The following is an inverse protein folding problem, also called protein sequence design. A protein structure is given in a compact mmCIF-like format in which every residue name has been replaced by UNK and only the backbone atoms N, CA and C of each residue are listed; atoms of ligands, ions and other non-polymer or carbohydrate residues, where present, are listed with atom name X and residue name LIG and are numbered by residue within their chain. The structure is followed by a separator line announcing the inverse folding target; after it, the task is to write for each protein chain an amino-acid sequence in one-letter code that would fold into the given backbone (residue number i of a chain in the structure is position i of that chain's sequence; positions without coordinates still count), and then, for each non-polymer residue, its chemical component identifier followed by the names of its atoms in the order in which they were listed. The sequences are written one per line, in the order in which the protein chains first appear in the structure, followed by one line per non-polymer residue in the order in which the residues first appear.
data_IF_029266826879
#
_entry.id   IF_029266826879
#
_cell.length_a   1.000
_cell.length_b   1.000
_cell.length_c   1.000
_cell.angle_alpha   90.00
_cell.angle_beta   90.00
_cell.angle_gamma   90.00
#
_symmetry.space_group_name_H-M   'P 1'
#
loop_
_entity.id
_entity.type
_entity.pdbx_description
1 polymer ?
#
# COMPACT_ATOMS: atom_id res chain seq x y z
N UNK A 1 22.08 -33.04 0.88
CA UNK A 1 21.20 -33.06 -0.16
C UNK A 1 21.38 -33.47 -1.51
N UNK A 2 20.81 -34.95 -1.84
CA UNK A 2 21.13 -35.23 -3.32
C UNK A 2 20.40 -34.19 -4.28
N UNK A 3 20.69 -34.39 -5.39
CA UNK A 3 20.03 -33.49 -6.39
C UNK A 3 18.50 -33.76 -6.47
N UNK A 4 17.81 -35.09 -6.42
CA UNK A 4 16.83 -34.85 -6.15
C UNK A 4 15.68 -34.74 -5.13
N UNK A 5 16.41 -34.35 -3.60
CA UNK A 5 15.60 -33.39 -2.91
C UNK A 5 15.85 -32.24 -3.12
N UNK A 6 16.28 -31.49 -4.02
CA UNK A 6 16.70 -30.16 -4.67
C UNK A 6 15.71 -30.10 -5.36
N UNK A 7 15.50 -31.20 -6.76
CA UNK A 7 14.56 -30.63 -7.73
C UNK A 7 13.27 -31.01 -6.99
N UNK A 8 12.54 -31.97 -5.91
CA UNK A 8 11.40 -31.60 -4.94
C UNK A 8 11.27 -30.66 -4.50
N UNK A 9 12.50 -29.96 -4.04
CA UNK A 9 12.18 -28.56 -3.22
C UNK A 9 11.69 -27.22 -3.85
N UNK A 10 12.12 -27.39 -5.16
CA UNK A 10 11.99 -26.80 -6.42
C UNK A 10 11.02 -26.68 -6.94
N UNK A 11 10.40 -28.17 -7.32
CA UNK A 11 8.82 -28.63 -7.59
C UNK A 11 8.17 -28.27 -7.22
N UNK A 12 8.17 -28.55 -5.48
CA UNK A 12 7.39 -28.04 -4.40
C UNK A 12 6.85 -26.73 -4.84
N UNK A 13 7.85 -25.82 -4.64
CA UNK A 13 8.10 -24.34 -4.41
C UNK A 13 7.50 -23.30 -5.61
N UNK A 14 7.23 -24.38 -6.78
CA UNK A 14 6.79 -23.58 -8.30
C UNK A 14 5.23 -24.42 -8.31
N UNK A 15 4.93 -25.41 -7.51
CA UNK A 15 3.67 -25.71 -7.57
C UNK A 15 2.86 -25.26 -6.23
N UNK A 16 3.42 -24.54 -5.10
CA UNK A 16 2.88 -23.42 -4.03
C UNK A 16 2.53 -22.28 -4.75
N UNK A 17 3.91 -22.28 -5.53
CA UNK A 17 3.58 -20.47 -6.06
C UNK A 17 2.48 -20.22 -7.23
N UNK A 18 2.49 -21.50 -7.94
CA UNK A 18 1.35 -21.47 -9.04
C UNK A 18 -0.31 -21.78 -7.90
N UNK A 19 -0.46 -22.55 -7.16
CA UNK A 19 -1.74 -22.62 -6.68
C UNK A 19 -1.98 -21.24 -5.24
N UNK A 20 -0.89 -20.71 -5.13
CA UNK A 20 -1.07 -19.34 -4.54
C UNK A 20 -1.39 -18.16 -5.78
N UNK A 21 -1.28 -18.37 -7.00
CA UNK A 21 -1.36 -17.37 -7.98
C UNK A 21 -3.05 -17.59 -8.32
N UNK A 22 -3.31 -19.19 -8.63
CA UNK A 22 -4.62 -19.48 -9.42
C UNK A 22 -5.65 -19.14 -7.83
N UNK A 23 -5.19 -19.33 -7.02
CA UNK A 23 -6.01 -18.90 -5.53
C UNK A 23 -6.55 -17.55 -5.82
N UNK A 24 -5.81 -16.53 -5.47
CA UNK A 24 -5.44 -15.32 -5.61
C UNK A 24 -6.15 -14.76 -7.34
N UNK A 25 -6.13 -15.48 -8.02
CA UNK A 25 -6.91 -14.78 -9.32
C UNK A 25 -8.14 -15.00 -8.98
N UNK A 26 -8.35 -16.65 -8.17
CA UNK A 26 -9.46 -16.71 -8.09
C UNK A 26 -10.87 -15.71 -7.33
N UNK A 27 -10.31 -15.57 -6.22
CA UNK A 27 -10.55 -14.57 -5.44
C UNK A 27 -10.74 -13.12 -5.94
N UNK A 28 -9.54 -12.56 -6.34
CA UNK A 28 -9.92 -11.41 -7.17
C UNK A 28 -11.20 -11.20 -8.26
N UNK A 29 -11.06 -12.29 -9.18
CA UNK A 29 -12.22 -12.42 -10.20
C UNK A 29 -13.35 -12.71 -9.81
N UNK A 30 -13.71 -13.23 -8.85
CA UNK A 30 -15.10 -13.43 -7.82
C UNK A 30 -15.39 -11.59 -7.37
N UNK A 31 -14.25 -11.44 -6.73
CA UNK A 31 -14.39 -9.85 -6.05
C UNK A 31 -14.70 -8.79 -7.09
N UNK A 32 -14.25 -9.07 -8.19
CA UNK A 32 -14.15 -7.83 -9.07
C UNK A 32 -14.00 -6.56 -9.19
N UNK A 33 -14.49 -5.30 -9.73
CA UNK A 33 -15.24 -4.24 -9.96
C UNK A 33 -15.43 -3.59 -9.15
N UNK A 34 -16.28 -4.22 -7.59
CA UNK A 34 -16.43 -3.60 -6.99
C UNK A 34 -15.75 -3.60 -5.91
N UNK A 35 -14.03 -4.02 -6.14
CA UNK A 35 -13.09 -3.48 -5.29
C UNK A 35 -12.70 -2.06 -5.02
N UNK A 36 -12.95 -2.05 -6.89
CA UNK A 36 -12.38 -0.59 -7.15
C UNK A 36 -13.13 0.17 -7.06
N UNK A 37 -14.08 0.10 -7.44
CA UNK A 37 -15.30 0.99 -6.66
C UNK A 37 -15.30 1.58 -5.07
N UNK A 38 -14.85 0.65 -4.32
CA UNK A 38 -15.17 0.97 -2.77
C UNK A 38 -13.58 1.69 -2.51
N UNK A 39 -12.64 1.71 -3.39
CA UNK A 39 -11.06 2.15 -3.48
C UNK A 39 -11.47 4.00 -4.12
N UNK A 40 -12.35 3.94 -5.04
CA UNK A 40 -12.86 4.88 -5.46
C UNK A 40 -13.66 5.91 -4.53
N UNK A 41 -14.37 5.84 -3.34
CA UNK A 41 -15.11 5.72 -2.38
C UNK A 41 -14.59 6.02 -1.13
N UNK A 42 -13.05 6.29 -1.37
CA UNK A 42 -12.90 6.24 -0.05
C UNK A 42 -13.00 7.36 0.80
N UNK A 43 -13.21 7.00 2.07
CA UNK A 43 -13.24 7.66 3.75
C UNK A 43 -12.61 8.53 3.73
N UNK A 44 -12.13 10.09 4.51
CA UNK A 44 -11.60 10.90 4.73
C UNK A 44 -10.78 10.45 6.34
N UNK A 45 -12.01 9.63 6.68
CA UNK A 45 -10.81 9.12 8.26
C UNK A 45 -10.28 8.22 8.11
N UNK A 46 -9.09 8.25 8.87
CA UNK A 46 -8.05 7.24 9.28
C UNK A 46 -8.07 5.98 9.08
N UNK A 47 -8.59 5.27 10.42
CA UNK A 47 -9.03 4.17 11.13
C UNK A 47 -10.12 3.71 9.79
N UNK A 48 -10.63 4.20 9.38
CA UNK A 48 -11.96 3.63 8.15
C UNK A 48 -10.74 2.81 7.29
N UNK A 49 -10.07 4.08 6.48
CA UNK A 49 -8.75 3.79 5.41
C UNK A 49 -8.15 2.34 5.85
N UNK A 50 -7.93 2.16 7.36
CA UNK A 50 -7.33 0.85 7.55
C UNK A 50 -7.91 -0.17 7.69
N UNK A 51 -9.19 -0.19 8.11
CA UNK A 51 -10.10 -0.98 7.95
C UNK A 51 -10.26 -1.51 6.08
N UNK A 52 -10.49 -0.41 5.56
CA UNK A 52 -10.59 -0.51 4.17
C UNK A 52 -9.61 -1.29 3.66
N UNK A 53 -7.60 -1.27 3.92
CA UNK A 53 -6.95 -1.41 2.82
C UNK A 53 -6.83 -2.69 3.89
N UNK A 54 -7.03 -3.22 5.13
CA UNK A 54 -7.21 -4.20 5.74
C UNK A 54 -8.23 -5.59 4.91
N UNK A 55 -9.56 -5.03 4.54
CA UNK A 55 -10.21 -6.06 4.39
C UNK A 55 -10.23 -6.36 2.54
N UNK A 56 -9.53 -4.96 1.85
CA UNK A 56 -9.54 -5.14 0.17
C UNK A 56 -8.38 -6.45 0.27
N UNK A 57 -6.68 -6.28 1.16
CA UNK A 57 -5.89 -6.74 1.10
C UNK A 57 -6.47 -8.44 1.51
N UNK A 58 -7.14 -8.67 2.46
CA UNK A 58 -7.59 -10.01 2.72
C UNK A 58 -8.46 -10.38 2.16
N UNK A 59 -9.35 -9.77 1.08
CA UNK A 59 -9.82 -10.44 -0.12
C UNK A 59 -9.35 -10.96 -1.26
N UNK A 60 -8.25 -9.83 -1.61
CA UNK A 60 -7.31 -10.07 -2.84
C UNK A 60 -6.38 -10.56 -2.47
N UNK A 61 -5.82 -11.30 -1.26
CA UNK A 61 -4.45 -11.28 -0.63
C UNK A 61 -3.02 -11.33 -1.13
N UNK A 62 -3.44 -9.99 -1.64
CA UNK A 62 -2.21 -9.20 -1.94
C UNK A 62 -2.13 -7.92 -1.76
N UNK A 63 -1.17 -7.25 -0.81
CA UNK A 63 -0.42 -5.80 -0.59
C UNK A 63 0.12 -5.52 -1.51
N UNK A 64 1.13 -6.06 -2.18
CA UNK A 64 1.69 -5.63 -3.49
C UNK A 64 0.74 -5.33 -4.58
N UNK A 65 -0.47 -5.75 -5.01
CA UNK A 65 -1.77 -5.33 -5.60
C UNK A 65 -2.01 -4.67 -5.13
N UNK A 66 -2.30 -4.71 -3.75
CA UNK A 66 -3.34 -3.48 -3.34
C UNK A 66 -2.54 -2.02 -3.71
N UNK A 67 -0.94 -2.10 -2.96
CA UNK A 67 -0.08 -0.79 -3.09
C UNK A 67 -0.02 -0.20 -4.40
N UNK A 68 0.36 -1.89 -5.65
CA UNK A 68 0.29 -0.78 -6.78
C UNK A 68 -1.53 -0.51 -7.59
N UNK A 69 -2.02 -0.53 -7.19
CA UNK A 69 -3.35 -0.13 -7.15
C UNK A 69 -3.28 1.25 -6.77
N UNK A 70 -2.63 1.80 -5.72
CA UNK A 70 -3.00 3.10 -5.08
C UNK A 70 -2.22 4.16 -5.73
N UNK A 71 -0.94 3.22 -6.02
CA UNK A 71 0.34 3.85 -7.03
C UNK A 71 -0.51 4.22 -7.99
N UNK A 72 -1.19 3.50 -8.65
CA UNK A 72 -1.76 3.86 -9.84
C UNK A 72 -2.80 5.22 -9.82
N UNK A 73 -3.89 4.98 -8.90
CA UNK A 73 -5.15 5.87 -8.48
C UNK A 73 -4.41 7.22 -7.98
N UNK A 74 -3.15 7.00 -7.21
CA UNK A 74 -2.38 8.52 -6.96
C UNK A 74 -1.84 9.02 -8.35
N UNK A 75 -1.47 8.56 -9.12
CA UNK A 75 -0.84 9.02 -10.42
C UNK A 75 -1.77 9.52 -11.02
N UNK A 76 -3.08 8.91 -11.15
CA UNK A 76 -4.30 9.13 -11.78
C UNK A 76 -4.86 10.65 -11.48
N UNK A 77 -4.70 10.75 -10.50
CA UNK A 77 -5.27 11.95 -9.51
C UNK A 77 -6.73 11.95 -8.89
N UNK A 78 -6.89 10.42 -9.20
CA UNK A 78 -8.36 9.97 -8.52
C UNK A 78 -8.12 10.05 -6.84
N UNK A 79 -7.05 9.47 -6.20
CA UNK A 79 -6.84 9.48 -4.76
C UNK A 79 -5.59 10.18 -4.57
N UNK A 80 -5.87 11.41 -3.57
CA UNK A 80 -4.84 12.25 -3.00
C UNK A 80 -4.03 10.99 -1.66
N UNK A 81 -2.39 11.58 -1.91
CA UNK A 81 -1.61 10.96 -0.91
C UNK A 81 -1.88 10.49 0.48
N UNK A 82 -2.38 11.79 1.51
CA UNK A 82 -2.99 11.67 2.53
C UNK A 82 -4.05 10.26 2.93
N UNK A 83 -5.30 9.99 1.84
CA UNK A 83 -5.78 9.12 1.60
C UNK A 83 -5.64 7.96 1.26
N UNK A 84 -4.77 7.50 0.46
CA UNK A 84 -4.11 6.20 0.19
C UNK A 84 -2.93 5.92 1.20
N UNK A 85 -2.46 6.77 2.00
CA UNK A 85 -1.77 6.25 3.46
C UNK A 85 -2.13 5.28 4.24
N UNK A 86 -3.27 5.51 4.89
CA UNK A 86 -4.27 4.74 5.63
C UNK A 86 -4.36 3.29 5.29
N UNK A 87 -4.69 3.47 3.81
CA UNK A 87 -5.06 2.41 2.93
C UNK A 87 -3.95 1.02 2.94
N UNK A 88 -3.10 1.52 2.79
CA UNK A 88 -1.18 1.25 3.04
C UNK A 88 -1.38 0.56 4.20
N UNK A 89 -1.31 1.21 5.15
CA UNK A 89 -0.98 0.30 6.79
C UNK A 89 -2.48 -0.44 6.65
N UNK A 90 -3.40 -0.63 6.07
CA UNK A 90 -4.29 -1.15 6.16
C UNK A 90 -4.20 -2.51 5.46
N UNK A 91 -3.72 -2.74 4.22
CA UNK A 91 -2.82 -3.69 3.54
C UNK A 91 -2.14 -4.55 4.02
N UNK A 92 -1.06 -4.14 5.17
CA UNK A 92 -0.27 -4.78 5.71
C UNK A 92 -1.32 -6.16 6.75
N UNK A 93 -1.86 -5.40 7.22
CA UNK A 93 -2.46 -6.37 8.14
C UNK A 93 -3.93 -7.22 7.32
N UNK A 94 -4.23 -6.66 6.78
CA UNK A 94 -4.44 -7.97 5.36
C UNK A 94 -4.07 -8.78 4.89
N UNK A 95 -2.52 -8.62 4.80
CA UNK A 95 -1.82 -10.35 4.19
C UNK A 95 -1.43 -10.71 5.27
N UNK A 96 -1.73 -11.18 6.56
CA UNK A 96 -1.52 -11.56 7.18
C UNK A 96 -3.11 -12.96 7.45
N UNK A 97 -3.92 -12.36 6.52
CA UNK A 97 -5.19 -13.43 6.36
C UNK A 97 -4.64 -14.54 5.71
N UNK A 98 -3.46 -14.32 4.64
CA UNK A 98 -3.00 -15.71 4.14
C UNK A 98 -2.52 -16.45 4.85
N UNK A 99 -1.28 -16.05 5.67
CA UNK A 99 -0.29 -16.45 6.81
C UNK A 99 -1.48 -17.48 7.80
N UNK A 100 -2.29 -17.24 7.98
CA UNK A 100 -4.01 -17.76 8.59
C UNK A 100 -4.37 -19.12 8.05
N UNK A 101 -4.72 -18.90 6.32
CA UNK A 101 -5.14 -19.33 5.85
C UNK A 101 -3.94 -21.13 5.30
N UNK A 102 -3.04 -20.64 5.43
CA UNK A 102 -1.68 -21.01 5.59
C UNK A 102 -1.46 -22.04 6.56
N UNK A 103 -1.68 -20.86 7.71
CA UNK A 103 -0.95 -22.15 9.06
C UNK A 103 -2.45 -23.47 8.70
N UNK A 104 -3.39 -23.20 8.53
CA UNK A 104 -4.53 -24.49 8.96
C UNK A 104 -3.33 -26.04 8.50
N UNK A 105 -2.60 -25.60 7.58
CA UNK A 105 -1.88 -27.25 7.62
C UNK A 105 -0.90 -27.83 8.47
N UNK A 106 -0.57 -26.97 9.97
CA UNK A 106 0.00 -27.15 10.49
C UNK A 106 -1.06 -27.80 11.95
N UNK A 107 -2.07 -27.60 11.47
CA UNK A 107 -3.27 -28.14 12.39
C UNK A 107 -2.73 -29.61 12.57
N UNK A 108 -2.97 -30.56 13.26
CA UNK A 108 -2.69 -32.03 13.84
C UNK A 108 -3.01 -32.05 15.19
N UNK A 109 -3.85 -33.17 15.16
CA UNK A 109 -4.66 -33.74 16.21
C UNK A 109 -5.38 -34.77 15.91
N UNK A 110 -5.87 -35.95 17.38
CA UNK A 110 -6.25 -37.23 16.76
C UNK A 110 -7.75 -36.96 16.65
N UNK A 111 -8.22 -36.10 17.09
CA UNK A 111 -9.67 -35.88 17.28
C UNK A 111 -10.50 -35.77 16.07
N UNK A 112 -11.46 -36.29 15.58
CA UNK A 112 -12.22 -36.02 14.68
C UNK A 112 -12.20 -34.86 14.25
N UNK A 113 -12.75 -33.96 14.96
CA UNK A 113 -12.91 -32.04 14.85
C UNK A 113 -11.80 -31.69 14.01
N UNK A 114 -10.38 -32.50 14.60
CA UNK A 114 -9.00 -31.56 14.54
C UNK A 114 -8.42 -31.99 12.56
N UNK A 115 -9.18 -33.23 12.55
CA UNK A 115 -8.55 -33.58 11.42
C UNK A 115 -9.84 -33.05 10.23
N UNK A 116 -10.58 -33.18 10.53
CA UNK A 116 -11.73 -32.44 9.86
C UNK A 116 -11.31 -30.77 9.20
N UNK A 117 -10.52 -30.24 10.02
CA UNK A 117 -9.66 -29.10 10.31
C UNK A 117 -8.51 -28.95 9.61
N UNK A 118 -7.67 -29.87 9.08
CA UNK A 118 -6.70 -30.11 8.52
C UNK A 118 -6.90 -30.20 7.09
N UNK A 119 -6.59 -29.12 6.21
CA UNK A 119 -6.34 -29.20 4.98
C UNK A 119 -6.24 -30.18 4.59
N UNK A 120 -4.73 -30.65 4.55
CA UNK A 120 -4.70 -32.10 3.44
C UNK A 120 -5.37 -33.42 4.07
N UNK A 121 -6.24 -33.48 5.02
CA UNK A 121 -7.60 -34.57 4.61
C UNK A 121 -8.48 -34.24 3.67
N UNK A 122 -8.80 -32.96 3.28
CA UNK A 122 -9.99 -32.58 2.12
C UNK A 122 -9.34 -32.17 1.35
N UNK A 123 -7.86 -31.31 0.87
CA UNK A 123 -7.14 -30.84 -0.27
C UNK A 123 -7.69 -31.57 -1.40
N UNK A 124 -7.56 -33.46 -1.58
CA UNK A 124 -8.44 -34.35 -2.50
C UNK A 124 -9.74 -33.94 -2.70
N UNK A 125 -10.37 -34.02 -2.17
CA UNK A 125 -11.68 -33.57 -2.47
C UNK A 125 -11.89 -32.13 -3.09
N UNK A 126 -11.65 -30.75 -2.29
CA UNK A 126 -11.49 -29.76 -3.07
C UNK A 126 -10.69 -29.67 -4.54
N UNK A 127 -10.18 -30.45 -4.56
CA UNK A 127 -9.34 -30.87 -6.06
C UNK A 127 -10.22 -30.71 -7.08
N UNK A 128 -11.06 -32.69 -6.59
CA UNK A 128 -11.80 -33.18 -7.28
C UNK A 128 -13.23 -32.40 -7.68
N UNK A 129 -13.64 -31.39 -6.34
CA UNK A 129 -14.67 -30.41 -7.02
C UNK A 129 -14.17 -29.05 -7.61
N UNK A 130 -13.12 -29.17 -7.78
CA UNK A 130 -12.25 -27.90 -8.36
C UNK A 130 -12.40 -28.34 -9.58
N UNK A 131 -12.11 -29.11 -10.09
CA UNK A 131 -11.39 -30.16 -11.49
C UNK A 131 -13.00 -30.41 -12.32
N UNK A 132 -13.84 -30.98 -11.18
CA UNK A 132 -15.00 -31.02 -11.78
C UNK A 132 -15.92 -29.70 -12.63
N UNK A 133 -15.47 -28.71 -11.62
CA UNK A 133 -16.33 -27.12 -11.79
C UNK A 133 -15.67 -26.98 -13.17
N UNK A 134 -13.93 -26.69 -13.51
CA UNK A 134 -13.64 -26.77 -14.54
C UNK A 134 -13.71 -26.97 -15.59
N UNK A 135 -14.21 -29.11 -15.52
CA UNK A 135 -13.93 -29.63 -16.63
C UNK A 135 -15.88 -29.57 -17.07
N UNK A 136 -16.43 -29.43 -16.21
CA UNK A 136 -18.18 -29.74 -16.37
C UNK A 136 -18.95 -28.71 -16.61
N UNK A 137 -18.34 -27.55 -15.74
CA UNK A 137 -19.47 -26.13 -15.75
C UNK A 137 -19.00 -25.28 -17.02
N UNK A 138 -19.67 -24.44 -17.26
CA UNK A 138 -19.93 -23.21 -18.30
C UNK A 138 -19.69 -22.22 -17.53
N UNK A 139 -20.34 -21.49 -16.48
CA UNK A 139 -20.61 -21.07 -15.89
C UNK A 139 -19.37 -20.41 -15.38
N UNK A 140 -19.22 -19.10 -15.19
CA UNK A 140 -17.63 -18.22 -14.94
C UNK A 140 -17.68 -18.13 -13.32
N UNK A 141 -18.00 -17.91 -12.58
CA UNK A 141 -18.47 -17.64 -11.31
C UNK A 141 -17.68 -19.29 -10.54
N UNK A 142 -18.69 -20.69 -11.04
CA UNK A 142 -18.40 -21.58 -10.64
C UNK A 142 -16.47 -22.31 -11.22
N UNK A 143 -16.35 -21.39 -12.63
CA UNK A 143 -14.39 -21.67 -12.66
C UNK A 143 -13.84 -20.99 -11.77
N UNK A 144 -14.26 -19.59 -11.70
CA UNK A 144 -13.77 -18.72 -10.63
C UNK A 144 -13.42 -19.25 -9.34
N UNK A 145 -13.84 -20.07 -8.53
CA UNK A 145 -14.83 -20.71 -7.30
C UNK A 145 -13.70 -21.89 -7.35
N UNK A 146 -13.85 -22.79 -8.76
CA UNK A 146 -13.01 -23.93 -8.95
C UNK A 146 -11.06 -23.92 -8.91
N UNK A 147 -10.57 -22.24 -9.36
CA UNK A 147 -9.73 -22.19 -9.52
C UNK A 147 -9.46 -21.29 -7.92
N UNK A 148 -10.19 -21.14 -7.13
CA UNK A 148 -9.70 -21.04 -5.84
C UNK A 148 -9.89 -22.29 -5.08
N UNK A 149 -10.31 -23.51 -5.23
CA UNK A 149 -10.69 -24.80 -4.84
C UNK A 149 -9.51 -25.45 -4.95
N UNK A 150 -9.27 -25.20 -6.37
CA UNK A 150 -7.83 -26.45 -6.90
C UNK A 150 -6.66 -25.65 -6.60
N UNK A 151 -6.64 -24.29 -6.95
CA UNK A 151 -5.27 -23.47 -6.44
C UNK A 151 -4.77 -23.77 -4.71
N UNK A 152 -6.03 -23.35 -3.78
CA UNK A 152 -5.60 -24.07 -2.65
C UNK A 152 -5.53 -25.32 -2.42
N UNK A 153 -5.84 -26.62 -3.12
CA UNK A 153 -5.26 -27.72 -3.19
C UNK A 153 -3.90 -27.86 -3.79
N UNK A 154 -3.71 -27.73 -4.74
CA UNK A 154 -2.04 -27.41 -5.49
C UNK A 154 -0.84 -26.78 -4.85
N UNK A 155 -1.60 -25.85 -4.08
CA UNK A 155 -0.60 -24.96 -2.92
C UNK A 155 -0.60 -25.41 -1.89
N UNK A 156 -1.24 -26.43 -1.20
CA UNK A 156 -1.22 -27.40 -0.12
C UNK A 156 -0.47 -28.27 -0.58
N UNK A 157 -0.43 -29.20 -1.58
CA UNK A 157 0.53 -30.30 -2.00
C UNK A 157 1.47 -29.71 -2.46
N UNK A 158 2.25 -28.77 -2.52
CA UNK A 158 3.28 -28.12 -3.01
C UNK A 158 4.15 -27.89 -1.37
N UNK A 159 3.24 -27.13 -0.54
CA UNK A 159 3.74 -26.66 0.82
C UNK A 159 4.44 -28.19 1.25
N UNK A 160 3.67 -29.00 1.49
CA UNK A 160 3.77 -30.91 1.69
C UNK A 160 4.98 -31.13 1.09
N UNK A 161 4.80 -30.98 -0.11
CA UNK A 161 6.08 -31.16 -1.31
C UNK A 161 7.45 -31.28 -0.75
N UNK A 162 7.58 -29.63 -0.23
CA UNK A 162 8.57 -29.07 0.01
C UNK A 162 9.06 -29.30 1.76
N UNK A 163 8.17 -29.29 2.56
CA UNK A 163 8.31 -29.53 3.98
C UNK A 163 9.08 -31.41 3.42
N UNK A 164 8.25 -32.24 3.17
CA UNK A 164 9.42 -33.45 3.45
C UNK A 164 10.57 -33.21 2.29
N UNK A 165 10.87 -32.59 1.70
CA UNK A 165 12.26 -32.54 0.59
C UNK A 165 12.95 -31.94 1.63
N UNK A 166 12.74 -31.20 2.65
CA UNK A 166 13.38 -30.54 3.53
C UNK A 166 13.56 -31.31 4.82
N UNK A 167 13.03 -32.25 5.15
CA UNK A 167 12.95 -32.87 6.32
C UNK A 167 13.96 -33.66 7.12
N UNK A 168 14.48 -34.33 5.81
CA UNK A 168 15.90 -34.95 6.09
C UNK A 168 17.31 -33.50 6.31
N UNK A 169 17.32 -32.43 5.98
CA UNK A 169 17.85 -31.88 6.17
C UNK A 169 18.02 -31.03 7.99
N UNK A 170 17.34 -31.75 8.29
CA UNK A 170 16.69 -31.41 10.07
C UNK A 170 18.19 -31.96 10.90
N UNK A 171 18.65 -33.41 10.03
CA UNK A 171 19.63 -34.12 10.69
C UNK A 171 21.20 -33.57 10.37
N UNK A 172 21.26 -32.32 9.73
CA UNK A 172 22.45 -32.14 8.81
C UNK A 172 23.31 -30.72 9.89
N UNK A 173 23.94 -31.19 10.93
CA UNK A 173 24.32 -29.83 11.52
C UNK A 173 24.73 -28.94 10.87
N UNK A 174 25.30 -28.61 9.15
CA UNK A 174 25.47 -27.04 8.60
C UNK A 174 23.96 -26.54 8.48
N UNK A 175 22.82 -27.27 8.05
CA UNK A 175 21.68 -26.85 8.57
C UNK A 175 20.97 -26.06 9.67
N UNK A 176 21.37 -26.91 10.65
CA UNK A 176 20.88 -26.53 12.05
C UNK A 176 21.85 -25.19 12.26
N UNK A 177 23.22 -24.96 12.06
CA UNK A 177 24.12 -23.76 12.31
C UNK A 177 23.27 -22.62 11.59
N UNK A 178 23.03 -22.60 10.34
CA UNK A 178 22.12 -22.19 10.01
C UNK A 178 21.03 -20.98 10.34
N UNK A 179 19.91 -21.99 10.87
CA UNK A 179 19.25 -21.45 11.66
C UNK A 179 19.38 -20.84 12.74
N UNK A 180 20.40 -21.18 13.03
CA UNK A 180 21.16 -20.54 14.42
C UNK A 180 21.33 -19.19 14.51
N UNK A 181 22.16 -19.34 13.44
CA UNK A 181 23.27 -17.83 12.71
C UNK A 181 21.91 -16.74 12.34
N UNK A 182 20.63 -17.46 12.37
CA UNK A 182 19.20 -16.40 12.03
C UNK A 182 18.79 -15.79 13.22
N UNK A 183 19.13 -16.52 13.75
CA UNK A 183 18.71 -15.98 15.46
C UNK A 183 18.91 -14.92 15.88
N UNK A 184 20.33 -14.47 15.08
CA UNK A 184 20.71 -13.07 15.30
C UNK A 184 19.65 -11.83 14.83
N UNK A 185 18.93 -11.02 15.38
CA UNK A 185 18.23 -10.65 15.13
C UNK A 185 18.43 -9.58 13.29
N UNK A 186 19.61 -8.70 13.32
CA UNK A 186 19.94 -8.47 12.33
C UNK A 186 19.99 -9.40 11.05
N UNK A 187 20.10 -10.60 11.02
CA UNK A 187 20.50 -11.42 10.01
C UNK A 187 19.15 -12.28 9.77
N UNK A 188 18.30 -12.40 10.47
CA UNK A 188 17.28 -12.59 10.71
C UNK A 188 16.23 -11.54 9.68
N UNK A 189 15.90 -10.37 9.94
CA UNK A 189 15.47 -9.61 9.50
C UNK A 189 15.89 -9.47 8.12
N UNK A 190 17.54 -8.92 7.66
CA UNK A 190 18.02 -9.24 6.39
C UNK A 190 17.87 -10.31 5.37
N UNK A 191 17.79 -11.86 5.77
CA UNK A 191 17.15 -12.72 5.49
C UNK A 191 16.15 -12.80 4.70
N UNK A 192 15.12 -12.56 5.73
CA UNK A 192 13.69 -12.37 5.07
C UNK A 192 13.34 -11.32 4.24
N UNK A 193 14.09 -10.28 4.28
CA UNK A 193 13.53 -8.97 3.65
C UNK A 193 14.04 -9.73 1.99
N UNK A 194 15.42 -10.29 1.76
CA UNK A 194 15.93 -10.62 0.53
C UNK A 194 15.39 -11.45 -0.02
N UNK A 195 14.70 -12.52 0.54
CA UNK A 195 13.80 -13.80 -0.12
C UNK A 195 12.57 -13.16 -0.18
N UNK A 196 11.69 -12.30 0.55
CA UNK A 196 10.86 -11.68 -0.44
C UNK A 196 10.63 -10.61 -0.86
N UNK A 197 12.22 -10.14 -1.16
CA UNK A 197 12.39 -8.94 -1.96
C UNK A 197 12.39 -9.86 -3.56
N UNK A 198 13.04 -10.92 -3.23
CA UNK A 198 13.50 -11.82 -4.79
C UNK A 198 11.98 -12.35 -5.43
N UNK A 199 11.28 -12.67 -3.91
CA UNK A 199 10.23 -13.60 -4.56
C UNK A 199 9.32 -12.53 -4.89
N UNK A 200 9.19 -11.01 -4.25
CA UNK A 200 8.04 -10.43 -4.62
C UNK A 200 7.02 -10.97 -4.04
N UNK A 201 6.82 -12.05 -2.99
CA UNK A 201 5.29 -12.09 -2.87
C UNK A 201 5.63 -12.21 -0.65
N UNK A 202 4.98 -11.33 -0.60
CA UNK A 202 5.10 -11.65 1.30
C UNK A 202 4.41 -12.78 1.41
N UNK A 203 3.10 -13.51 1.28
CA UNK A 203 2.80 -14.56 1.45
C UNK A 203 3.41 -15.57 1.50
N UNK A 204 4.16 -15.45 0.03
CA UNK A 204 4.76 -17.03 -0.56
C UNK A 204 6.12 -16.96 0.42
N UNK A 205 6.51 -15.91 0.71
CA UNK A 205 7.61 -15.72 1.73
C UNK A 205 7.29 -16.53 3.00
N UNK A 206 5.88 -15.78 3.39
CA UNK A 206 5.67 -16.68 4.81
C UNK A 206 5.61 -18.32 4.63
N UNK A 207 4.30 -18.67 3.30
CA UNK A 207 4.26 -19.59 3.28
C UNK A 207 5.58 -20.67 3.64
N UNK A 208 6.54 -20.35 2.72
CA UNK A 208 7.75 -20.82 2.62
C UNK A 208 8.67 -20.91 4.28
N UNK A 209 8.39 -20.02 5.29
CA UNK A 209 8.65 -20.10 6.27
C UNK A 209 8.08 -20.82 7.19
N UNK A 210 6.65 -21.10 7.15
CA UNK A 210 5.86 -22.05 7.45
C UNK A 210 5.57 -23.57 7.47
N UNK A 211 6.43 -23.53 5.86
CA UNK A 211 6.96 -25.22 5.55
C UNK A 211 7.96 -25.54 6.12
N UNK A 212 8.90 -24.56 6.05
CA UNK A 212 10.23 -25.02 7.30
C UNK A 212 9.83 -25.13 8.24
N UNK A 213 9.16 -24.44 9.23
CA UNK A 213 8.51 -24.82 10.85
C UNK A 213 7.72 -25.78 10.61
N UNK A 214 6.87 -26.65 9.85
CA UNK A 214 6.45 -27.89 9.94
C UNK A 214 7.50 -28.92 10.08
N UNK A 215 8.46 -29.03 9.43
CA UNK A 215 9.71 -29.62 10.28
C UNK A 215 10.54 -29.78 11.47
N UNK A 216 9.83 -29.03 12.42
CA UNK A 216 10.10 -28.50 13.46
C UNK A 216 11.82 -27.73 14.33
N UNK A 217 12.52 -27.55 12.83
CA UNK A 217 13.67 -26.80 12.78
C UNK A 217 13.97 -25.22 13.08
N UNK A 218 13.03 -24.84 12.72
CA UNK A 218 12.68 -22.96 12.97
C UNK A 218 12.38 -22.84 14.55
N UNK A 219 13.00 -22.26 15.26
CA UNK A 219 12.52 -21.78 16.35
C UNK A 219 11.85 -20.18 16.74
N UNK A 220 11.36 -19.66 17.35
CA UNK A 220 10.87 -18.60 18.02
C UNK A 220 11.67 -17.13 17.33
N UNK A 221 13.02 -17.56 17.81
CA UNK A 221 13.90 -16.74 17.66
C UNK A 221 14.73 -16.29 16.59
N UNK A 222 14.55 -17.17 15.50
CA UNK A 222 14.47 -17.30 13.66
C UNK A 222 13.84 -16.67 13.05
N UNK A 223 12.30 -17.30 13.70
CA UNK A 223 11.00 -16.80 13.05
C UNK A 223 10.55 -15.22 12.98
N UNK A 224 10.67 -15.42 14.34
CA UNK A 224 10.63 -13.41 14.56
C UNK A 224 11.31 -12.28 14.04
N UNK A 225 12.96 -12.31 13.83
CA UNK A 225 13.21 -11.33 12.75
C UNK A 225 13.46 -11.97 11.82
N UNK A 226 12.89 -13.11 10.97
CA UNK A 226 12.76 -13.16 9.31
C UNK A 226 11.26 -12.66 9.12
N UNK A 227 10.18 -12.79 9.86
CA UNK A 227 9.08 -11.76 9.77
C UNK A 227 8.76 -10.31 9.69
N UNK A 228 9.55 -10.00 10.53
CA UNK A 228 10.23 -8.48 10.16
C UNK A 228 10.59 -8.33 8.75
N UNK A 229 11.54 -8.73 8.94
CA UNK A 229 12.47 -9.12 7.39
C UNK A 229 11.40 -8.96 6.35
N UNK A 230 10.76 -9.79 6.04
CA UNK A 230 9.71 -10.26 4.97
C UNK A 230 8.86 -9.17 4.67
N UNK A 231 8.54 -8.01 5.96
CA UNK A 231 7.62 -7.12 5.75
C UNK A 231 8.31 -6.17 4.91
N UNK A 232 9.83 -5.78 5.18
CA UNK A 232 10.23 -4.99 4.89
C UNK A 232 10.53 -5.58 3.42
N UNK A 233 11.03 -6.71 2.82
CA UNK A 233 10.98 -7.26 1.44
C UNK A 233 10.19 -6.69 0.68
N UNK A 234 8.53 -7.10 1.20
CA UNK A 234 7.39 -6.73 0.57
C UNK A 234 7.41 -5.37 -0.31
N UNK A 235 8.23 -4.35 0.41
CA UNK A 235 8.26 -2.89 0.14
C UNK A 235 8.52 -2.55 -1.93
N UNK A 236 9.41 -3.79 -1.98
CA UNK A 236 10.40 -3.85 -3.74
C UNK A 236 9.35 -3.89 -4.54
N UNK A 237 8.16 -4.02 -4.50
CA UNK A 237 7.15 -3.70 -5.58
C UNK A 237 6.55 -2.79 -5.42
N UNK A 238 6.07 -2.43 -4.21
CA UNK A 238 5.89 -1.07 -4.45
C UNK A 238 6.83 0.25 -5.00
N UNK A 239 7.80 0.28 -4.71
CA UNK A 239 9.52 0.59 -4.88
C UNK A 239 9.09 0.52 -6.74
N UNK A 240 9.41 -0.66 -7.23
CA UNK A 240 9.43 -0.55 -8.39
C UNK A 240 8.05 -0.42 -9.50
N UNK A 241 6.81 -0.17 -8.74
CA UNK A 241 5.58 0.39 -9.33
C UNK A 241 5.90 1.58 -9.62
N UNK A 242 6.43 2.38 -8.49
CA UNK A 242 6.48 3.68 -8.06
C UNK A 242 7.34 4.37 -9.49
N UNK A 243 8.51 3.74 -9.56
CA UNK A 243 9.25 4.24 -10.57
C UNK A 243 8.70 4.48 -12.49
N UNK A 244 8.78 5.56 -12.70
CA UNK A 244 8.37 6.79 -13.88
C UNK A 244 6.73 6.99 -13.54
N UNK A 245 5.83 6.94 -11.66
CA UNK A 245 5.39 7.55 -11.74
C UNK A 245 5.33 9.33 -11.26
N UNK A 246 4.31 9.73 -10.94
CA UNK A 246 4.10 11.21 -10.31
C UNK A 246 4.72 10.83 -9.15
N UNK A 247 4.72 12.19 -8.62
CA UNK A 247 6.04 12.12 -7.58
C UNK A 247 4.88 12.26 -6.61
N UNK A 248 3.62 12.27 -6.18
CA UNK A 248 2.90 11.37 -5.10
C UNK A 248 2.95 10.26 -5.24
N UNK A 249 2.85 9.40 -6.53
CA UNK A 249 2.68 7.87 -6.68
C UNK A 249 4.17 7.54 -6.10
N UNK A 250 5.14 8.20 -6.43
CA UNK A 250 6.52 7.79 -5.95
C UNK A 250 6.62 8.16 -4.24
N UNK A 251 5.68 8.53 -4.17
CA UNK A 251 5.84 9.18 -2.24
C UNK A 251 4.95 7.61 -1.55
N UNK A 252 4.28 6.96 -2.59
CA UNK A 252 3.12 6.03 -2.31
C UNK A 252 4.23 4.94 -1.50
N UNK A 253 5.04 4.81 -2.62
CA UNK A 253 5.92 3.72 -2.88
C UNK A 253 7.19 3.95 -1.43
N UNK A 254 7.33 5.01 -1.32
CA UNK A 254 8.57 5.51 -0.01
C UNK A 254 8.03 5.86 1.05
N UNK A 255 6.49 5.59 1.24
CA UNK A 255 5.67 5.55 2.44
C UNK A 255 5.80 4.47 2.61
N UNK A 256 5.36 3.17 1.81
CA UNK A 256 5.39 2.03 2.30
C UNK A 256 6.44 1.73 2.51
N UNK A 257 7.74 1.27 1.85
CA UNK A 257 8.54 1.66 2.53
C UNK A 257 9.35 1.76 3.79
N UNK A 258 9.42 3.03 4.33
CA UNK A 258 9.40 3.45 5.11
C UNK A 258 8.38 3.24 7.08
N UNK A 259 7.55 2.85 6.32
CA UNK A 259 6.48 2.39 7.16
C UNK A 259 6.76 0.94 7.66
N UNK A 260 7.11 0.25 7.37
CA UNK A 260 7.70 -1.34 7.15
C UNK A 260 9.11 -1.17 7.83
N UNK A 261 10.36 -0.68 7.64
CA UNK A 261 11.62 -0.19 8.18
C UNK A 261 10.93 0.50 9.13
N UNK A 262 10.65 1.87 9.44
CA UNK A 262 10.58 1.95 10.84
C UNK A 262 9.74 1.26 11.70
N UNK A 263 8.70 0.07 11.42
CA UNK A 263 7.93 -0.38 12.25
C UNK A 263 8.64 -1.64 12.39
N UNK A 264 9.32 -2.28 11.57
CA UNK A 264 10.29 -2.93 12.12
C UNK A 264 11.45 -3.34 13.14
N UNK A 265 12.08 -1.79 13.14
CA UNK A 265 13.00 -0.74 14.28
C UNK A 265 12.73 -0.97 15.59
N UNK A 266 11.52 -0.06 15.50
CA UNK A 266 10.30 0.10 16.79
C UNK A 266 9.95 -1.31 17.54
N UNK A 267 9.29 -2.08 16.38
CA UNK A 267 8.92 -3.31 17.21
C UNK A 267 10.25 -4.50 17.46
N UNK A 268 11.70 -3.83 16.68
CA UNK A 268 12.55 -4.87 17.39
C UNK A 268 13.42 -4.72 18.76
N UNK A 269 13.07 -2.83 18.91
CA UNK A 269 13.92 -2.60 19.95
C UNK A 269 13.81 -3.06 21.24
N UNK A 270 11.82 -2.98 20.79
CA UNK A 270 10.98 -2.80 21.97
C UNK A 270 10.88 -4.34 22.48
N UNK A 271 11.22 -5.50 21.51
CA UNK A 271 10.80 -6.90 21.58
C UNK A 271 12.44 -7.21 21.89
N UNK A 272 12.99 -6.60 21.74
CA UNK A 272 14.36 -7.32 21.95
C UNK A 272 15.14 -6.70 23.56
N UNK A 273 14.55 -5.36 23.97
CA UNK A 273 14.70 -4.77 25.18
C UNK A 273 13.83 -5.59 26.19
N UNK A 274 12.81 -5.48 25.86
CA UNK A 274 11.69 -7.06 26.85
C UNK A 274 12.40 -8.12 26.90
N UNK A 275 13.02 -8.64 26.15
CA UNK A 275 13.74 -10.02 25.61
C UNK A 275 15.06 -9.50 27.31
N UNK A 276 15.90 -8.74 27.01
CA UNK A 276 17.04 -8.58 28.00
C UNK A 276 16.89 -8.45 29.28
N UNK A 277 15.43 -7.88 29.69
CA UNK A 277 14.91 -7.69 30.98
C UNK A 277 14.34 -9.33 31.41
N UNK A 278 13.63 -9.59 31.02
CA UNK A 278 12.25 -11.58 30.80
C UNK A 278 13.39 -12.25 30.70
N UNK A 279 14.33 -12.07 29.89
CA UNK A 279 14.73 -13.58 29.35
C UNK A 279 14.03 -14.58 28.71
N UNK A 280 12.97 -13.86 27.60
CA UNK A 280 12.14 -15.20 26.84
C UNK A 280 12.21 -16.72 26.56
N UNK A 281 12.64 -17.53 27.77
CA UNK A 281 12.79 -19.21 26.84
C UNK A 281 12.08 -19.45 25.82
N UNK A 282 11.30 -19.31 25.64
CA UNK A 282 10.05 -20.04 24.38
C UNK A 282 11.18 -19.32 22.96
N UNK A 283 12.08 -18.27 22.90
CA UNK A 283 13.09 -17.85 21.59
C UNK A 283 13.68 -19.18 21.16
N UNK A 284 14.10 -20.15 22.32
CA UNK A 284 14.95 -21.59 22.09
C UNK A 284 13.80 -22.94 21.21
N UNK A 285 12.29 -22.29 21.60
CA UNK A 285 11.20 -23.85 20.86
C UNK A 285 11.23 -23.11 19.70
N UNK A 286 10.72 -24.59 19.31
CA UNK A 286 10.48 -24.64 17.88
C UNK A 286 8.89 -23.91 17.73
N UNK A 287 8.71 -23.01 16.22
CA UNK A 287 7.99 -22.55 16.15
C UNK A 287 6.99 -22.89 15.15
N UNK A 288 5.44 -22.86 15.74
CA UNK A 288 4.59 -23.73 14.38
C UNK A 288 3.91 -22.51 13.56
N UNK A 289 3.38 -23.58 12.08
CA UNK A 289 3.10 -22.31 11.45
C UNK A 289 1.91 -21.86 12.18
N UNK A 290 1.44 -21.64 12.83
CA UNK A 290 0.34 -21.35 13.67
C UNK A 290 0.67 -19.99 14.54
N UNK A 291 1.69 -19.87 15.12
CA UNK A 291 2.66 -19.10 15.36
C UNK A 291 3.65 -18.11 14.89
N UNK A 292 3.57 -18.68 13.26
CA UNK A 292 4.36 -17.33 12.50
C UNK A 292 2.97 -16.58 12.26
N UNK A 293 1.82 -17.70 11.70
CA UNK A 293 0.55 -16.28 11.39
C UNK A 293 0.13 -15.22 12.85
N UNK A 294 0.48 -15.73 13.98
CA UNK A 294 0.15 -14.76 14.94
C UNK A 294 1.19 -13.74 15.18
N UNK A 295 2.31 -14.14 15.26
CA UNK A 295 3.48 -13.32 15.59
C UNK A 295 3.17 -12.00 13.73
N UNK A 296 3.15 -12.42 12.44
CA UNK A 296 3.38 -11.98 11.51
C UNK A 296 1.27 -11.34 11.60
N UNK A 297 0.72 -11.34 12.23
CA UNK A 297 -0.31 -10.80 12.54
C UNK A 297 -0.29 -9.83 13.57
N UNK A 298 0.40 -10.33 15.10
CA UNK A 298 0.42 -9.18 15.93
C UNK A 298 1.80 -8.01 15.31
N UNK A 299 2.85 -8.02 14.42
CA UNK A 299 3.45 -7.24 13.76
C UNK A 299 2.51 -6.35 13.31
N UNK A 300 2.21 -6.73 12.47
CA UNK A 300 1.62 -5.52 11.64
C UNK A 300 0.15 -5.12 12.14
N UNK A 301 -0.37 -5.22 13.14
CA UNK A 301 -1.42 -4.98 13.96
C UNK A 301 -0.77 -3.68 14.98
N UNK A 302 0.85 -4.20 15.11
CA UNK A 302 0.69 -3.60 16.37
C UNK A 302 1.93 -1.99 15.97
N UNK A 303 2.17 -2.63 14.47
CA UNK A 303 3.34 -1.58 13.86
C UNK A 303 2.13 -0.63 13.30
N UNK A 304 0.80 -0.91 12.62
CA UNK A 304 -0.35 -0.23 12.30
C UNK A 304 -0.48 0.21 13.39
N UNK A 305 -1.44 0.06 14.88
CA UNK A 305 -1.59 0.50 15.62
C UNK A 305 -0.55 1.86 16.57
N UNK A 306 0.53 1.78 16.41
CA UNK A 306 1.94 2.86 16.91
C UNK A 306 2.13 3.70 16.03
N UNK A 307 2.33 3.55 14.75
CA UNK A 307 2.55 4.38 13.79
C UNK A 307 1.35 4.89 12.85
N UNK A 308 0.36 4.76 13.08
CA UNK A 308 -0.71 5.33 12.44
C UNK A 308 -1.24 7.02 13.48
N UNK A 309 -0.89 6.95 14.46
CA UNK A 309 -0.67 8.44 15.15
C UNK A 309 -0.03 9.30 14.51
N UNK A 310 0.99 8.96 13.98
CA UNK A 310 2.46 9.91 13.11
C UNK A 310 1.98 9.25 11.77
N UNK A 311 1.16 9.04 11.33
CA UNK A 311 1.09 8.89 9.58
C UNK A 311 1.28 10.07 8.94
N UNK A 312 1.48 11.25 9.70
CA UNK A 312 1.09 12.50 8.71
C UNK A 312 2.48 13.17 9.00
N UNK A 313 3.77 12.52 10.18
CA UNK A 313 5.08 13.06 9.83
C UNK A 313 5.61 11.52 9.31
N UNK A 314 5.65 10.86 8.71
CA UNK A 314 5.65 9.55 7.71
C UNK A 314 5.19 10.10 6.49
N UNK A 315 4.41 10.82 5.96
CA UNK A 315 3.91 11.76 4.78
C UNK A 315 4.69 12.51 4.64
N UNK A 316 5.41 13.27 6.14
CA UNK A 316 5.92 14.41 5.69
C UNK A 316 7.85 14.09 5.19
N UNK A 317 8.39 12.61 5.95
CA UNK A 317 8.83 11.98 5.71
C UNK A 317 9.52 11.80 3.81
N UNK A 318 8.07 11.56 3.23
CA UNK A 318 7.95 10.97 1.81
C UNK A 318 8.26 12.50 0.93
N UNK A 319 7.82 14.11 1.58
CA UNK A 319 8.10 14.89 0.66
C UNK A 319 9.76 15.30 1.10
N UNK A 320 9.95 14.72 2.70
CA UNK A 320 11.80 15.35 2.25
C UNK A 320 12.73 14.29 1.08
N UNK A 321 11.97 12.93 1.62
CA UNK A 321 12.69 12.39 0.36
C UNK A 321 12.45 12.38 -1.32
N UNK A 322 11.40 12.94 -1.60
CA UNK A 322 10.90 12.81 -2.70
C UNK A 322 10.69 14.49 -2.91
N UNK A 323 11.94 15.41 -2.70
CA UNK A 323 11.51 16.74 -2.79
C UNK A 323 10.68 17.46 -3.85
N UNK A 324 9.82 18.19 -3.36
CA UNK A 324 8.75 18.60 -4.80
C UNK A 324 9.45 19.49 -5.68
N UNK A 325 9.30 19.74 -6.70
CA UNK A 325 9.71 20.88 -7.73
C UNK A 325 9.08 22.38 -7.00
N UNK A 326 10.09 23.52 -7.22
CA UNK A 326 9.53 24.92 -7.22
C UNK A 326 7.71 25.04 -7.29
N UNK A 327 7.89 24.37 -8.69
CA UNK A 327 6.20 24.07 -9.68
C UNK A 327 5.28 23.11 -8.93
N UNK A 328 5.77 21.95 -7.95
CA UNK A 328 4.74 21.41 -7.25
C UNK A 328 4.70 21.96 -6.07
N UNK A 329 5.77 22.62 -5.14
CA UNK A 329 5.30 23.51 -3.81
C UNK A 329 3.85 24.81 -4.57
N UNK A 330 4.49 25.19 -5.24
CA UNK A 330 3.52 26.46 -6.24
C UNK A 330 2.16 25.57 -6.11
N UNK A 331 1.77 25.00 -7.02
CA UNK A 331 0.80 23.90 -6.98
C UNK A 331 -0.26 23.25 -6.01
N UNK A 332 0.66 22.97 -5.06
CA UNK A 332 0.54 22.17 -3.78
C UNK A 332 -0.48 23.33 -2.68
N UNK A 333 0.80 24.92 -2.75
CA UNK A 333 -0.33 25.96 -1.93
C UNK A 333 -1.17 26.50 -2.70
N UNK A 334 -1.37 26.57 -3.77
CA UNK A 334 -2.51 27.09 -4.42
C UNK A 334 -3.69 26.26 -4.76
N UNK A 335 -3.61 24.69 -4.43
CA UNK A 335 -4.92 23.74 -4.26
C UNK A 335 -5.57 23.97 -2.77
N UNK A 336 -4.31 23.84 -1.71
CA UNK A 336 -4.60 24.50 -0.47
C UNK A 336 -5.42 25.88 -0.11
N UNK A 337 -4.97 26.80 -0.84
CA UNK A 337 -5.73 28.11 -0.71
C UNK A 337 -6.97 27.97 -1.94
N UNK A 338 -7.10 27.04 -2.82
CA UNK A 338 -8.71 26.86 -3.31
C UNK A 338 -9.68 26.03 -2.85
N UNK A 339 -8.91 25.23 -1.42
CA UNK A 339 -9.96 24.98 -0.21
C UNK A 339 -10.85 26.05 0.41
N UNK A 340 -10.28 27.27 0.27
CA UNK A 340 -10.94 28.57 0.70
C UNK A 340 -12.66 28.52 0.09
N UNK A 341 -12.60 27.88 -1.60
CA UNK A 341 -13.67 28.31 -2.42
C UNK A 341 -14.54 26.73 -1.92
N UNK A 342 -14.69 26.33 -0.87
CA UNK A 342 -15.58 25.34 -0.59
C UNK A 342 -17.08 25.62 -0.88
N UNK A 343 -17.20 24.54 -2.00
CA UNK A 343 -19.16 24.73 -2.14
C UNK A 343 -19.90 25.16 -0.49
N UNK A 344 -19.47 24.43 0.40
CA UNK A 344 -20.81 24.34 1.64
C UNK A 344 -20.46 25.93 2.14
N UNK A 345 -19.38 27.15 1.73
CA UNK A 345 -19.58 28.46 2.29
C UNK A 345 -20.91 29.08 1.20
N UNK A 346 -21.00 28.58 -0.31
CA UNK A 346 -22.16 29.12 -1.10
C UNK A 346 -23.48 28.97 -0.37
N UNK A 347 -23.91 28.27 1.05
CA UNK A 347 -25.02 29.01 1.90
C UNK A 347 -24.43 30.01 2.91
N UNK A 348 -23.60 30.42 2.45
CA UNK A 348 -23.33 31.81 3.35
C UNK A 348 -22.96 32.60 2.34
N UNK A 349 -23.38 33.56 2.08
CA UNK A 349 -23.02 34.46 0.54
C UNK A 349 -21.93 35.24 0.88
N UNK A 350 -22.03 36.13 2.12
CA UNK A 350 -21.16 37.23 2.44
C UNK A 350 -19.44 36.21 2.72
N UNK A 351 -19.25 34.76 3.03
CA UNK A 351 -18.38 34.43 3.32
C UNK A 351 -17.87 34.24 2.18
N UNK A 352 -18.92 33.79 0.82
CA UNK A 352 -18.17 33.15 0.21
C UNK A 352 -17.34 34.47 -0.92
N UNK A 353 -18.01 35.59 -0.69
CA UNK A 353 -17.76 36.75 -1.41
C UNK A 353 -16.62 37.05 -1.16
N UNK A 354 -16.27 37.05 0.60
CA UNK A 354 -15.08 37.49 1.14
C UNK A 354 -13.93 36.33 0.47
N UNK A 355 -14.25 34.97 0.49
CA UNK A 355 -12.86 33.93 -0.25
C UNK A 355 -12.69 34.51 -1.39
N UNK A 356 -14.05 34.65 -2.17
CA UNK A 356 -13.57 34.64 -3.63
C UNK A 356 -12.48 36.54 -4.02
N UNK A 357 -12.96 37.70 -3.02
CA UNK A 357 -12.34 38.39 -2.64
C UNK A 357 -10.98 38.30 -2.47
N UNK A 358 -10.55 37.58 -1.52
CA UNK A 358 -8.66 37.23 -1.25
C UNK A 358 -8.17 36.31 -2.11
N UNK A 359 -9.36 35.02 -3.01
CA UNK A 359 -8.19 34.66 -4.03
C UNK A 359 -8.00 35.39 -5.02
N UNK A 360 -8.83 36.33 -5.24
CA UNK A 360 -8.60 37.28 -6.34
C UNK A 360 -7.51 38.04 -6.60
N UNK A 361 -7.45 38.71 -5.24
CA UNK A 361 -6.25 39.67 -5.14
C UNK A 361 -5.40 38.69 -4.49
N UNK A 362 -5.24 37.50 -4.22
CA UNK A 362 -4.11 36.44 -4.59
C UNK A 362 -3.54 36.41 -6.27
N UNK A 363 -4.56 36.27 -6.99
CA UNK A 363 -4.18 35.71 -8.71
C UNK A 363 -3.75 37.11 -9.14
N UNK A 364 -4.26 38.43 -8.94
CA UNK A 364 -3.79 39.40 -9.24
C UNK A 364 -2.01 39.62 -8.52
N UNK A 365 -1.71 39.60 -7.58
CA UNK A 365 -0.22 39.70 -7.07
C UNK A 365 0.80 38.57 -8.05
N UNK A 366 -0.13 36.87 -8.70
CA UNK A 366 0.23 36.15 -9.03
C UNK A 366 0.99 36.35 -10.46
N UNK A 367 -0.36 37.07 -11.08
CA UNK A 367 -0.37 38.21 -12.22
C UNK A 367 0.69 39.12 -12.55
N UNK A 368 0.96 40.12 -11.56
CA UNK A 368 2.15 41.02 -11.31
C UNK A 368 3.36 40.48 -11.17
N UNK A 369 3.46 39.75 -10.57
CA UNK A 369 4.90 38.48 -10.11
C UNK A 369 5.29 38.28 -11.71
N UNK A 370 4.49 37.15 -12.43
CA UNK A 370 4.67 36.78 -13.64
C UNK A 370 5.07 38.25 -14.52
N UNK A 371 4.51 38.48 -14.52
CA UNK A 371 4.76 40.16 -15.22
C UNK A 371 5.91 40.87 -15.58
N UNK A 372 6.75 41.10 -13.47
CA UNK A 372 7.82 41.66 -13.01
C UNK A 372 8.52 40.61 -13.31
N UNK A 373 8.41 39.22 -13.45
CA UNK A 373 9.46 38.09 -14.22
C UNK A 373 9.77 38.49 -15.26
N UNK A 374 8.99 38.20 -16.14
CA UNK A 374 9.39 38.32 -17.76
C UNK A 374 9.90 39.66 -18.19
N UNK A 375 9.44 40.53 -17.68
CA UNK A 375 10.20 42.21 -18.03
C UNK A 375 11.88 41.62 -17.82
N UNK A 376 12.27 41.11 -16.44
CA UNK A 376 13.19 41.14 -15.88
C UNK A 376 14.35 40.06 -17.10
N UNK A 377 13.64 39.32 -17.87
CA UNK A 377 14.45 38.43 -18.47
C UNK A 377 14.28 39.33 -19.79
N UNK A 378 13.40 40.15 -20.50
CA UNK A 378 14.33 41.17 -21.82
C UNK A 378 15.35 41.65 -21.31
N UNK A 379 15.55 41.61 -20.50
CA UNK A 379 17.21 42.43 -19.82
C UNK A 379 18.50 41.77 -19.46
N UNK A 380 18.21 40.68 -19.11
CA UNK A 380 19.38 39.79 -18.30
C UNK A 380 18.18 37.96 -18.38
N UNK A 381 18.01 37.44 -19.61
CA UNK A 381 17.76 36.15 -19.84
C UNK A 381 18.22 35.06 -18.89
N UNK A 382 17.57 34.67 -17.74
CA UNK A 382 17.99 33.14 -17.05
C UNK A 382 16.68 32.28 -17.60
N UNK A 383 17.54 31.00 -17.28
CA UNK A 383 16.60 29.58 -17.61
C UNK A 383 15.52 29.46 -16.59
N UNK A 384 15.75 29.97 -15.39
CA UNK A 384 14.99 29.59 -14.28
C UNK A 384 14.02 30.38 -14.22
N UNK A 385 13.82 31.81 -14.37
CA UNK A 385 13.03 32.97 -14.37
C UNK A 385 12.22 32.39 -15.52
N UNK A 386 12.04 31.94 -16.96
CA UNK A 386 11.72 31.61 -17.91
C UNK A 386 10.43 30.06 -17.37
N UNK A 387 11.27 29.27 -16.22
CA UNK A 387 10.65 28.12 -15.52
C UNK A 387 9.32 29.30 -15.00
N UNK A 388 9.91 29.87 -14.30
CA UNK A 388 8.81 30.74 -13.27
C UNK A 388 7.68 31.16 -14.14
N UNK A 389 8.04 31.83 -15.12
CA UNK A 389 6.91 33.11 -15.65
C UNK A 389 5.79 31.45 -16.34
N UNK A 390 6.67 30.54 -17.22
CA UNK A 390 5.42 29.41 -17.37
C UNK A 390 4.92 29.05 -16.29
N UNK A 391 5.59 29.11 -15.18
CA UNK A 391 4.94 27.83 -14.01
C UNK A 391 3.57 28.77 -13.41
N UNK A 392 3.78 30.70 -13.29
CA UNK A 392 3.07 31.20 -12.89
C UNK A 392 1.67 31.52 -14.01
N UNK A 393 1.83 31.34 -15.26
CA UNK A 393 1.05 31.39 -16.53
C UNK A 393 -0.28 30.32 -16.18
N UNK A 394 0.48 29.26 -15.61
CA UNK A 394 -0.44 27.98 -15.77
C UNK A 394 -1.10 27.82 -14.29
N UNK A 395 -0.48 29.22 -13.46
CA UNK A 395 -1.28 29.08 -12.18
C UNK A 395 -2.57 29.73 -12.25
N UNK A 396 -2.40 31.35 -12.99
CA UNK A 396 -3.36 32.03 -13.28
C UNK A 396 -4.44 31.59 -14.02
N UNK A 397 -4.74 30.78 -14.96
CA UNK A 397 -5.09 30.00 -15.72
C UNK A 397 -6.17 28.89 -14.27
N UNK A 398 -5.43 28.81 -13.84
CA UNK A 398 -6.49 27.41 -12.60
C UNK A 398 -6.87 28.68 -11.78
N UNK A 399 -7.29 29.63 -11.84
CA UNK A 399 -7.48 30.28 -10.84
C UNK A 399 -8.64 31.06 -11.63
N UNK A 400 -8.37 31.49 -13.04
CA UNK A 400 -9.52 31.68 -13.57
C UNK A 400 -10.81 30.68 -13.85
N UNK A 401 -10.34 29.52 -14.19
CA UNK A 401 -11.31 28.15 -14.22
C UNK A 401 -11.96 28.17 -12.79
N UNK A 402 -10.80 27.73 -11.69
CA UNK A 402 -11.97 27.75 -10.35
C UNK A 402 -12.67 29.16 -9.31
N UNK A 403 -12.20 30.39 -9.63
CA UNK A 403 -12.76 31.49 -9.66
C UNK A 403 -14.09 31.62 -9.87
N UNK A 404 -13.78 31.35 -11.78
CA UNK A 404 -14.82 31.65 -12.82
C UNK A 404 -16.39 30.70 -12.16
N UNK A 405 -15.71 29.64 -12.09
CA UNK A 405 -16.93 28.05 -11.79
C UNK A 405 -17.45 28.69 -10.34
N UNK A 406 -16.64 29.04 -9.48
CA UNK A 406 -17.35 29.09 -8.06
C UNK A 406 -18.21 30.74 -7.98
N UNK A 407 -17.87 31.44 -8.85
CA UNK A 407 -18.65 32.84 -8.98
C UNK A 407 -19.77 32.54 -9.75
N UNK A 408 -19.92 31.77 -10.69
CA UNK A 408 -20.67 31.33 -11.33
C UNK A 408 -21.91 30.40 -10.99
N UNK A 409 -21.66 29.84 -9.79
CA UNK A 409 -22.12 29.34 -8.45
C UNK A 409 -22.88 29.93 -7.63
N UNK A 410 -22.01 30.98 -7.00
CA UNK A 410 -22.30 32.48 -6.46
C UNK A 410 -23.36 33.45 -6.67
N UNK A 411 -23.54 33.65 -8.03
CA UNK A 411 -24.47 34.05 -8.90
C UNK A 411 -25.88 33.41 -8.75
N UNK A 412 -25.78 32.49 -8.83
CA UNK A 412 -27.16 31.40 -8.77
C UNK A 412 -27.65 31.48 -6.99
N UNK A 413 -27.23 32.26 -6.36
CA UNK A 413 -27.62 32.39 -4.60
C UNK A 413 -28.43 33.78 -4.36
N UNK A 414 -29.05 34.02 -3.55
CA UNK A 414 -29.31 35.25 -3.31
C UNK A 414 -28.31 35.89 -2.38
N UNK A 415 -28.23 37.58 -3.05
CA UNK A 415 -26.84 38.08 -3.44
C UNK A 415 -27.38 39.66 -2.83
N UNK A 416 -26.56 40.14 -2.02
CA UNK A 416 -27.27 41.48 -1.47
C UNK A 416 -26.75 42.64 -2.71
N UNK A 417 -26.44 43.89 -2.84
CA UNK A 417 -26.61 44.64 -3.64
C UNK A 417 -24.60 44.99 -3.82
N UNK A 418 -24.40 44.86 -2.40
CA UNK A 418 -22.64 44.96 -2.50
C UNK A 418 -22.01 43.70 -2.97
N UNK A 419 -22.55 42.81 -2.28
CA UNK A 419 -21.93 41.00 -2.77
C UNK A 419 -22.22 41.13 -4.20
N UNK A 420 -23.13 41.09 -4.65
CA UNK A 420 -23.69 40.76 -6.28
C UNK A 420 -22.80 41.63 -7.51
N UNK A 421 -22.46 43.43 -6.53
CA UNK A 421 -21.69 44.03 -7.49
C UNK A 421 -20.03 43.42 -7.38
N UNK A 422 -19.54 43.20 -5.54
CA UNK A 422 -17.91 42.78 -5.88
C UNK A 422 -18.46 41.26 -6.53
N UNK A 423 -18.78 40.38 -6.71
CA UNK A 423 -18.74 38.93 -7.37
C UNK A 423 -19.07 39.56 -8.94
N UNK A 424 -19.56 40.18 -10.04
CA UNK A 424 -19.87 40.88 -11.09
C UNK A 424 -18.57 41.30 -11.56
N UNK A 425 -17.88 42.54 -10.50
CA UNK A 425 -16.52 43.04 -11.15
C UNK A 425 -15.08 42.26 -10.96
N UNK A 426 -15.55 41.11 -10.14
CA UNK A 426 -14.06 40.06 -10.01
C UNK A 426 -14.35 38.71 -10.99
N UNK A 427 -15.71 38.40 -11.38
CA UNK A 427 -16.23 37.44 -12.72
C UNK A 427 -15.50 38.45 -13.93
N UNK A 428 -15.58 39.79 -13.93
CA UNK A 428 -15.27 40.17 -15.55
C UNK A 428 -13.80 40.43 -15.62
N UNK A 429 -13.06 40.45 -14.51
CA UNK A 429 -11.91 40.95 -14.66
C UNK A 429 -10.67 40.08 -14.41
N UNK A 430 -11.14 38.85 -13.68
CA UNK A 430 -10.49 37.48 -13.93
C UNK A 430 -9.97 36.86 -15.20
N UNK A 431 -10.71 37.60 -15.86
CA UNK A 431 -10.45 36.85 -17.54
C UNK A 431 -9.26 38.21 -17.89
N UNK A 432 -9.19 39.27 -17.47
CA UNK A 432 -8.19 40.49 -17.98
C UNK A 432 -7.00 39.64 -17.18
N UNK A 433 -7.04 39.27 -16.19
CA UNK A 433 -5.82 39.20 -15.53
C UNK A 433 -4.92 37.65 -16.04
N UNK A 434 -6.10 36.78 -16.31
CA UNK A 434 -5.30 35.83 -17.33
C UNK A 434 -4.38 36.12 -18.45
N UNK A 435 -5.51 36.91 -19.59
CA UNK A 435 -4.50 37.77 -20.63
C UNK A 435 -3.80 38.09 -20.51
N UNK A 436 -3.38 39.17 -19.14
CA UNK A 436 -2.06 39.95 -18.59
C UNK A 436 -0.72 38.82 -18.72
N UNK A 437 -1.24 37.68 -18.13
CA UNK A 437 -0.27 36.64 -17.37
C UNK A 437 -0.14 36.13 -18.94
N UNK A 438 -0.78 35.69 -20.37
CA UNK A 438 -0.65 34.84 -21.19
C UNK A 438 0.03 35.57 -22.00
N UNK A 439 0.24 37.04 -22.06
CA UNK A 439 1.24 38.19 -22.54
C UNK A 439 2.64 38.00 -21.75
N UNK A 440 2.83 37.65 -20.53
CA UNK A 440 3.86 37.00 -20.37
C UNK A 440 5.54 36.07 -20.60
N UNK A 441 4.40 35.37 -21.25
CA UNK A 441 5.09 34.26 -22.03
C UNK A 441 5.87 34.40 -23.72
#
# INVERSE_FOLDING_TARGET
MNIFSLLTLAGGLALFLYGMDLMSTGLTRLSGSRLQGILENLTSKRVKGVALGAGVTAVIQSSSATTVMLVGLVNAGIITLNRAIPVIMGANIGTTITAWILSLVGIQGESILVQLLNPSSWTPILAIIGTSFILFSKDEKRHNLARILLGFAILMFGMTTMSDAVAPLAQVQGFQKMFLTFSHPILGILVGAVLTAVIQSSSASVGILQALASTGMVTFGSAIPIIMGQNIGTTVTAMISSIGASRNGRRVGIFHLNFNIIGSIVFSVIFYTLNAIYDFSFLSESVSPFWIAVIHSLFNIAATAFLLPFSTLLEKLTHVMVADKEEDRIATQVEERFMLLDPRFLETPALAVEQVRKLGKDMTEKTKQGLDTALKLLHDYDSEGLVEVLALENLVDRYEDKLGTYMVKLTGRELQEDEYKTVSIWLQNISDLERVSDHTV
#
